data_IF_659441629813
#
_entry.id   IF_659441629813
#
_cell.length_a   1.000
_cell.length_b   1.000
_cell.length_c   1.000
_cell.angle_alpha   90.00
_cell.angle_beta   90.00
_cell.angle_gamma   90.00
#
_symmetry.space_group_name_H-M   'P 1'
#
loop_
_entity.id
_entity.type
_entity.pdbx_description
1 polymer ?
#
# COMPACT_ATOMS: atom_id res chain seq x y z
N UNK A 1 0.30 -24.35 -1.85
CA UNK A 1 -0.55 -23.34 -1.09
C UNK A 1 0.97 -22.72 -0.56
N UNK A 2 2.05 -21.76 -1.28
CA UNK A 2 3.21 -21.13 -0.47
C UNK A 2 2.71 -20.16 0.45
N UNK A 3 2.86 -20.12 1.05
CA UNK A 3 3.12 -19.14 2.15
C UNK A 3 3.66 -18.55 2.64
N UNK A 4 5.20 -18.70 1.94
CA UNK A 4 6.21 -18.25 1.97
C UNK A 4 6.88 -16.86 2.95
N UNK A 5 6.11 -15.93 2.48
CA UNK A 5 6.25 -14.82 2.81
C UNK A 5 5.33 -14.06 3.94
N UNK A 6 5.40 -14.47 4.77
CA UNK A 6 4.49 -13.64 5.57
C UNK A 6 5.20 -12.07 6.49
N UNK A 7 6.76 -12.21 6.33
CA UNK A 7 6.97 -10.93 5.87
C UNK A 7 7.22 -10.10 4.56
N UNK A 8 6.71 -10.64 3.32
CA UNK A 8 6.60 -9.97 2.14
C UNK A 8 5.31 -9.35 2.70
N UNK A 9 3.98 -10.05 3.06
CA UNK A 9 2.80 -9.46 3.04
C UNK A 9 2.48 -8.24 3.55
N UNK A 10 3.39 -7.67 4.61
CA UNK A 10 3.43 -7.11 5.73
C UNK A 10 4.46 -5.83 4.94
N UNK A 11 6.02 -6.27 4.45
CA UNK A 11 6.31 -5.24 3.46
C UNK A 11 5.43 -5.14 2.41
N UNK A 12 5.21 -5.42 1.56
CA UNK A 12 3.52 -5.39 0.76
C UNK A 12 2.97 -3.98 1.13
N UNK A 13 2.10 -4.63 2.09
CA UNK A 13 1.45 -3.96 2.89
C UNK A 13 2.04 -2.17 2.98
N UNK A 14 3.44 -2.50 3.84
CA UNK A 14 3.89 -1.25 3.69
C UNK A 14 5.02 -0.24 2.43
N UNK A 15 4.70 -0.68 1.99
CA UNK A 15 5.17 -0.37 0.14
C UNK A 15 3.98 0.53 -0.31
N UNK A 16 3.17 -0.37 -0.28
CA UNK A 16 1.89 0.37 -0.86
C UNK A 16 1.57 1.56 -0.25
N UNK A 17 1.17 1.26 1.68
CA UNK A 17 1.08 3.06 2.05
C UNK A 17 2.49 4.12 1.48
N UNK A 18 3.49 3.37 2.16
CA UNK A 18 4.61 4.35 1.79
C UNK A 18 4.73 5.22 0.26
N UNK A 19 4.01 4.61 -1.01
CA UNK A 19 3.90 4.68 -2.31
C UNK A 19 2.42 5.69 -2.27
N UNK A 20 1.67 4.98 -1.57
CA UNK A 20 0.05 6.17 -1.31
C UNK A 20 0.83 7.57 -0.72
N UNK A 21 1.76 7.62 0.03
CA UNK A 21 2.06 8.89 1.17
C UNK A 21 2.76 9.43 0.41
N UNK A 22 3.64 8.93 -0.31
CA UNK A 22 4.23 9.88 -1.05
C UNK A 22 3.56 10.78 -2.52
N UNK A 23 2.55 9.88 -2.83
CA UNK A 23 1.63 10.41 -4.26
C UNK A 23 0.50 11.14 -3.23
N UNK A 24 0.62 11.01 -2.09
CA UNK A 24 -0.27 12.08 -1.61
C UNK A 24 0.17 13.69 -2.28
N UNK A 25 1.70 13.70 -2.13
CA UNK A 25 2.43 14.98 -3.00
C UNK A 25 2.34 14.72 -4.22
N UNK A 26 1.76 13.71 -5.49
CA UNK A 26 2.11 14.21 -6.90
C UNK A 26 0.84 13.52 -7.49
N UNK A 27 0.35 13.76 -8.48
CA UNK A 27 -0.93 13.63 -8.80
C UNK A 27 -1.08 12.32 -10.11
N UNK A 28 -0.98 11.09 -10.11
CA UNK A 28 -0.91 10.00 -11.07
C UNK A 28 -2.35 9.84 -10.85
N UNK A 29 -2.78 9.89 -12.52
CA UNK A 29 -4.21 9.26 -12.66
C UNK A 29 -4.68 8.08 -12.37
N UNK A 30 -6.20 8.02 -11.85
CA UNK A 30 -6.42 6.16 -11.31
C UNK A 30 -6.06 5.50 -12.48
N UNK A 31 -5.64 4.50 -11.48
CA UNK A 31 -4.98 3.14 -12.67
C UNK A 31 -3.36 3.26 -12.97
N UNK A 32 -3.05 4.14 -13.42
CA UNK A 32 -1.45 4.37 -13.31
C UNK A 32 -1.11 3.89 -12.38
N UNK A 33 -1.51 4.41 -10.96
CA UNK A 33 -1.20 3.69 -9.57
C UNK A 33 -1.19 2.24 -9.29
N UNK A 34 -2.34 1.59 -9.82
CA UNK A 34 -1.97 0.16 -9.69
C UNK A 34 -0.93 -0.09 -10.23
N UNK A 35 -0.79 0.17 -11.36
CA UNK A 35 0.17 -0.17 -12.29
C UNK A 35 1.92 -0.32 -12.11
N UNK A 36 1.72 1.11 -11.27
CA UNK A 36 2.84 1.98 -10.89
C UNK A 36 3.46 0.80 -9.80
N UNK A 37 2.63 0.60 -8.79
CA UNK A 37 2.61 -0.28 -7.90
C UNK A 37 2.97 -1.78 -8.20
N UNK A 38 2.37 -2.44 -8.85
CA UNK A 38 2.60 -3.52 -9.50
C UNK A 38 4.36 -3.99 -9.87
N UNK A 39 4.58 -3.01 -10.82
CA UNK A 39 5.70 -2.54 -11.36
C UNK A 39 6.33 -2.72 -10.25
N UNK A 40 6.66 -1.16 -9.32
CA UNK A 40 7.45 -1.11 -8.34
C UNK A 40 7.85 -2.29 -7.37
N UNK A 41 6.88 -3.25 -7.16
CA UNK A 41 6.93 -4.18 -5.97
C UNK A 41 6.46 -5.26 -6.85
N UNK A 42 6.76 -5.69 -8.01
CA UNK A 42 7.10 -6.78 -8.85
C UNK A 42 6.30 -7.76 -8.09
N UNK A 43 4.85 -7.19 -7.94
CA UNK A 43 3.13 -7.96 -7.73
C UNK A 43 2.91 -8.58 -9.06
N UNK A 44 1.48 -8.85 -8.57
CA UNK A 44 0.49 -8.85 -9.59
C UNK A 44 -0.95 -8.18 -9.51
N UNK A 45 -1.48 -7.65 -9.92
CA UNK A 45 -2.63 -6.72 -9.78
C UNK A 45 -3.87 -7.69 -8.96
N UNK A 46 -3.40 -9.12 -9.22
CA UNK A 46 -4.37 -9.56 -7.83
C UNK A 46 -4.11 -9.83 -6.65
N UNK A 47 -2.58 -9.88 -6.10
CA UNK A 47 -2.38 -9.35 -5.18
C UNK A 47 -2.48 -8.22 -4.68
N UNK A 48 -2.19 -6.66 -5.46
CA UNK A 48 -1.93 -5.31 -4.89
C UNK A 48 -3.87 -5.58 -4.78
N UNK A 49 -4.73 -6.16 -5.15
CA UNK A 49 -6.12 -5.63 -4.89
C UNK A 49 -6.30 -6.83 -3.80
N UNK A 50 -5.85 -7.72 -3.51
CA UNK A 50 -5.97 -8.10 -2.31
C UNK A 50 -5.62 -7.81 -0.98
N UNK A 51 -4.22 -6.94 -1.14
CA UNK A 51 -3.66 -5.86 -0.25
C UNK A 51 -4.15 -4.63 0.35
N UNK A 52 -4.84 -4.22 -0.59
CA UNK A 52 -5.76 -2.82 -1.10
C UNK A 52 -6.67 -2.97 -0.03
N UNK A 53 -7.72 -4.37 -0.18
CA UNK A 53 -9.16 -4.89 0.21
C UNK A 53 -8.74 -4.71 1.79
N UNK A 54 -7.79 -5.70 1.88
CA UNK A 54 -6.77 -5.50 3.47
C UNK A 54 -6.78 -4.25 4.17
N UNK A 55 -6.03 -3.15 3.46
CA UNK A 55 -6.05 -2.20 4.12
C UNK A 55 -6.97 -1.06 3.93
N UNK A 56 -7.81 -1.23 2.84
CA UNK A 56 -9.39 -0.64 3.46
C UNK A 56 -10.03 -1.03 4.41
N UNK A 57 -9.96 -2.67 4.50
CA UNK A 57 -10.89 -3.42 5.47
C UNK A 57 -10.31 -2.75 6.96
N UNK A 58 -9.20 -2.02 7.31
CA UNK A 58 -8.27 -1.82 8.26
C UNK A 58 -8.59 -0.21 8.05
N UNK A 59 -9.33 0.40 7.24
CA UNK A 59 -9.38 1.92 7.06
C UNK A 59 -8.07 2.80 7.25
N UNK A 60 -6.82 2.30 6.39
CA UNK A 60 -5.49 2.66 6.54
C UNK A 60 -5.75 3.51 4.86
N UNK A 61 -6.51 2.56 4.10
CA UNK A 61 -6.50 3.31 2.58
C UNK A 61 -7.77 3.63 2.52
N UNK A 62 -8.39 5.13 2.37
CA UNK A 62 -9.46 5.11 1.63
C UNK A 62 -9.49 5.64 0.02
N UNK A 63 -10.66 5.89 -0.60
CA UNK A 63 -11.15 6.03 -1.92
C UNK A 63 -11.32 7.93 -1.51
N UNK A 64 -10.91 8.02 -2.69
CA UNK A 64 -11.40 9.58 -3.14
C UNK A 64 -11.68 9.94 -4.42
N UNK A 65 -12.80 9.65 -5.06
CA UNK A 65 -13.60 9.40 -6.53
C UNK A 65 -12.66 8.22 -7.09
N UNK A 66 -12.48 8.33 -7.95
CA UNK A 66 -11.49 6.95 -8.04
C UNK A 66 -10.05 6.43 -7.67
N UNK A 67 -9.53 7.28 -6.69
CA UNK A 67 -8.11 7.00 -6.23
C UNK A 67 -8.00 6.67 -4.81
N UNK A 68 -6.80 5.56 -4.97
CA UNK A 68 -6.60 4.95 -3.71
C UNK A 68 -6.02 6.48 -3.13
N UNK A 69 -6.10 6.27 -1.57
CA UNK A 69 -5.57 7.59 -0.88
C UNK A 69 -5.51 7.37 0.09
N UNK A 70 -4.12 7.45 0.91
CA UNK A 70 -3.58 6.80 2.54
C UNK A 70 -4.10 7.49 3.51
N UNK A 71 -5.16 7.33 4.23
CA UNK A 71 -6.05 7.99 5.61
C UNK A 71 -4.74 8.19 6.80
N UNK A 72 -5.01 8.97 7.42
CA UNK A 72 -4.09 9.34 8.62
C UNK A 72 -3.97 8.37 9.74
N UNK A 73 -4.82 7.14 9.49
CA UNK A 73 -4.44 6.02 10.56
C UNK A 73 -3.60 4.64 9.65
N UNK A 74 -3.51 5.02 8.25
CA UNK A 74 -2.65 3.97 7.59
C UNK A 74 -1.13 4.72 7.56
N UNK A 75 -1.03 6.21 7.59
CA UNK A 75 0.24 7.08 7.47
C UNK A 75 0.49 6.75 9.50
N UNK A 76 -0.32 6.81 10.43
CA UNK A 76 0.54 6.50 11.61
C UNK A 76 1.16 4.87 11.35
N UNK A 77 0.52 4.07 10.92
CA UNK A 77 0.31 2.62 10.97
C UNK A 77 1.77 2.14 10.01
N UNK A 78 2.23 2.99 9.10
CA UNK A 78 3.73 3.39 8.31
C UNK A 78 4.15 3.89 9.16
N UNK A 79 4.31 4.98 9.84
CA UNK A 79 5.22 5.39 10.70
C UNK A 79 5.20 4.42 11.69
N UNK A 80 4.71 3.44 12.64
CA UNK A 80 4.81 2.88 13.48
C UNK A 80 5.86 1.92 13.24
N UNK A 81 5.55 1.33 11.92
CA UNK A 81 6.40 -0.12 11.47
C UNK A 81 7.59 0.71 10.43
N UNK A 82 7.78 1.57 9.77
CA UNK A 82 9.25 2.16 9.29
C UNK A 82 10.00 2.53 10.43
N UNK A 83 9.71 2.51 11.71
CA UNK A 83 10.21 2.54 12.96
C UNK A 83 10.83 1.83 13.50
N UNK A 84 9.78 0.35 13.73
CA UNK A 84 10.94 -1.18 14.00
C UNK A 84 11.73 -1.45 12.57
N UNK A 85 11.71 -0.91 11.82
CA UNK A 85 12.78 -1.50 10.99
C UNK A 85 14.07 -0.88 10.81
N UNK A 86 14.48 -0.23 11.94
CA UNK A 86 15.79 1.23 12.08
C UNK A 86 16.12 0.67 13.44
N UNK A 87 16.07 -0.79 13.61
CA UNK A 87 16.85 -0.99 15.18
C UNK A 87 17.79 -2.14 15.07
#
# INVERSE_FOLDING_TARGET
MDLKDAASADELRLAILQSLQELKNGEPEPGALDTMLCKSLDVTEGDLKTVLKWLRNRKLVGVVGERNVITDAGAAYLAEHQSAAKV
#
